data_IF_697796090920
#
_entry.id   IF_697796090920
#
_cell.length_a   1.000
_cell.length_b   1.000
_cell.length_c   1.000
_cell.angle_alpha   90.00
_cell.angle_beta   90.00
_cell.angle_gamma   90.00
#
_symmetry.space_group_name_H-M   'P 1'
#
loop_
_entity.id
_entity.type
_entity.pdbx_description
1 polymer ?
#
# COMPACT_ATOMS: atom_id res chain seq x y z
N UNK A 1 -13.91 17.66 -1.88
CA UNK A 1 -12.73 16.82 -1.26
C UNK A 1 -12.69 15.73 -0.77
N UNK A 2 -13.52 14.90 -0.10
CA UNK A 2 -13.69 13.78 0.10
C UNK A 2 -14.30 12.87 -1.07
N UNK A 3 -15.58 13.60 -2.17
CA UNK A 3 -15.36 12.86 -3.24
C UNK A 3 -14.35 12.63 -3.91
N UNK A 4 -13.42 13.50 -3.99
CA UNK A 4 -12.63 13.35 -4.83
C UNK A 4 -11.33 12.08 -4.28
N UNK A 5 -11.40 11.87 -3.22
CA UNK A 5 -10.07 11.14 -2.03
C UNK A 5 -11.44 10.01 -2.86
N UNK A 6 -12.23 9.69 -2.04
CA UNK A 6 -13.21 8.83 -2.50
C UNK A 6 -13.04 7.65 -3.61
N UNK A 7 -13.11 8.71 -4.80
CA UNK A 7 -13.53 8.10 -5.98
C UNK A 7 -12.00 7.32 -6.55
N UNK A 8 -10.74 8.15 -6.17
CA UNK A 8 -9.81 7.72 -6.19
C UNK A 8 -9.22 6.71 -5.65
N UNK A 9 -9.93 6.37 -3.80
CA UNK A 9 -9.21 4.93 -3.66
C UNK A 9 -9.80 3.99 -4.38
N UNK A 10 -10.77 4.38 -4.53
CA UNK A 10 -11.56 3.34 -5.50
C UNK A 10 -11.57 2.54 -6.81
N UNK A 11 -10.53 3.52 -7.38
CA UNK A 11 -9.67 3.57 -9.02
C UNK A 11 -8.69 2.66 -8.52
N UNK A 12 -7.82 2.45 -9.78
CA UNK A 12 -6.65 2.11 -9.71
C UNK A 12 -5.70 3.48 -10.30
N UNK A 13 -3.90 2.98 -9.71
CA UNK A 13 -2.93 3.98 -9.99
C UNK A 13 -2.85 4.52 -11.70
N UNK A 14 -3.64 4.08 -12.43
CA UNK A 14 -3.43 4.26 -13.95
C UNK A 14 -4.66 5.24 -14.13
N UNK A 15 -5.50 5.75 -13.11
CA UNK A 15 -7.18 6.62 -12.99
C UNK A 15 -6.59 7.71 -12.49
N UNK A 16 -5.31 7.24 -11.49
CA UNK A 16 -5.17 8.44 -10.49
C UNK A 16 -5.19 9.54 -11.41
N UNK A 17 -4.46 10.78 -10.52
CA UNK A 17 -4.06 11.95 -11.02
C UNK A 17 -2.73 11.65 -11.07
N UNK A 18 -1.92 12.65 -12.21
CA UNK A 18 -0.54 11.77 -12.52
C UNK A 18 0.64 12.73 -11.77
N UNK A 19 0.22 13.59 -10.46
CA UNK A 19 1.24 14.13 -9.25
C UNK A 19 1.49 12.99 -8.60
N UNK A 20 0.21 12.16 -8.28
CA UNK A 20 0.48 11.23 -7.36
C UNK A 20 1.34 10.09 -7.76
N UNK A 21 1.82 9.95 -8.97
CA UNK A 21 2.50 8.59 -9.83
C UNK A 21 3.89 8.86 -9.00
N UNK A 22 4.68 9.90 -8.91
CA UNK A 22 6.07 10.30 -8.61
C UNK A 22 6.08 9.86 -6.68
N UNK A 23 5.32 10.30 -6.34
CA UNK A 23 4.98 9.67 -4.49
C UNK A 23 5.08 8.44 -4.33
N UNK A 24 3.99 6.99 -5.27
CA UNK A 24 4.00 6.15 -5.19
C UNK A 24 5.40 5.68 -5.39
N UNK A 25 5.92 5.58 -6.49
CA UNK A 25 6.93 5.28 -6.95
C UNK A 25 8.08 5.39 -6.02
N UNK A 26 8.54 6.63 -5.28
CA UNK A 26 9.84 6.83 -4.48
C UNK A 26 9.40 6.22 -3.39
N UNK A 27 7.65 5.94 -2.67
CA UNK A 27 8.12 4.78 -1.68
C UNK A 27 7.82 3.42 -2.25
N UNK A 28 7.83 2.90 -3.06
CA UNK A 28 8.31 1.54 -3.82
C UNK A 28 9.25 1.46 -3.94
N UNK A 29 10.35 2.75 -3.79
CA UNK A 29 12.03 3.28 -4.06
C UNK A 29 12.38 2.48 -3.12
N UNK A 30 12.00 3.46 -2.37
CA UNK A 30 12.55 3.46 -0.85
C UNK A 30 12.42 1.92 0.01
N UNK A 31 11.25 1.28 -0.29
CA UNK A 31 11.26 -0.24 0.22
C UNK A 31 11.83 -0.70 -0.19
N UNK A 32 12.34 -1.04 -1.59
CA UNK A 32 13.24 -1.78 -2.70
C UNK A 32 15.00 -1.32 -1.70
N UNK A 33 15.21 -0.33 -1.32
CA UNK A 33 16.24 -0.02 -0.45
C UNK A 33 17.04 -0.10 0.52
N UNK A 34 16.11 -1.33 1.37
CA UNK A 34 15.90 -1.30 2.65
C UNK A 34 16.78 -2.62 2.46
N UNK A 35 17.73 -2.44 3.24
CA UNK A 35 19.16 -3.19 3.21
C UNK A 35 19.05 -4.60 4.74
N UNK A 36 18.15 -4.02 5.96
CA UNK A 36 17.87 -4.46 6.84
C UNK A 36 17.01 -4.83 7.99
N UNK A 37 16.29 -5.00 8.69
CA UNK A 37 14.96 -5.43 9.08
C UNK A 37 14.76 -3.91 9.41
N UNK A 38 13.30 -3.78 9.34
CA UNK A 38 12.99 -1.95 9.35
C UNK A 38 11.28 -2.45 10.00
N UNK A 39 11.15 -1.41 10.64
CA UNK A 39 9.73 -1.02 11.28
C UNK A 39 9.60 0.09 10.71
N UNK A 40 8.40 0.11 9.90
CA UNK A 40 8.01 1.47 9.43
C UNK A 40 6.12 1.71 9.76
N UNK A 41 5.93 2.75 10.56
CA UNK A 41 4.81 3.14 11.15
C UNK A 41 4.34 4.00 10.02
N UNK A 42 2.99 3.61 9.27
CA UNK A 42 2.89 4.09 8.20
C UNK A 42 1.28 4.00 8.13
N UNK A 43 0.41 4.23 6.78
CA UNK A 43 -0.88 4.82 6.87
C UNK A 43 -2.07 3.61 5.90
N UNK A 44 -2.93 3.93 6.12
CA UNK A 44 -3.56 2.87 4.85
C UNK A 44 -3.18 2.91 3.25
N UNK A 45 -3.26 4.27 2.58
CA UNK A 45 -2.88 4.37 1.47
C UNK A 45 -1.43 3.86 1.11
N UNK A 46 -0.88 4.41 2.06
CA UNK A 46 0.80 3.68 2.02
C UNK A 46 0.91 2.24 1.93
N UNK A 47 0.07 1.41 2.97
CA UNK A 47 0.53 0.36 3.24
C UNK A 47 -0.17 -0.52 2.10
N UNK A 48 -1.30 0.33 1.01
CA UNK A 48 -1.62 -0.46 0.02
C UNK A 48 -0.83 -0.23 -0.75
N UNK A 49 0.04 0.57 -0.63
CA UNK A 49 1.21 0.91 -2.48
C UNK A 49 2.01 0.15 -2.15
N UNK A 50 2.89 -0.54 -0.65
CA UNK A 50 3.63 -1.44 -0.98
C UNK A 50 2.66 -2.82 -1.19
N UNK A 51 1.85 -2.82 -0.48
CA UNK A 51 1.29 -4.63 -1.04
C UNK A 51 0.44 -4.55 -2.27
N UNK A 52 0.28 -3.15 -3.28
CA UNK A 52 0.20 -3.32 -4.84
C UNK A 52 1.52 -3.87 -4.96
N UNK A 53 2.30 -3.02 -4.69
CA UNK A 53 3.64 -3.74 -5.33
C UNK A 53 4.27 -4.77 -5.55
N UNK A 54 3.83 -5.53 -4.48
CA UNK A 54 4.16 -6.86 -4.32
C UNK A 54 3.55 -7.71 -4.95
N UNK A 55 2.32 -7.48 -5.23
CA UNK A 55 1.42 -8.15 -5.43
C UNK A 55 1.07 -7.68 -7.55
N UNK A 56 2.05 -6.99 -8.04
CA UNK A 56 1.75 -6.27 -9.33
C UNK A 56 -0.17 -5.93 -9.54
N UNK A 57 -0.54 -5.57 -8.70
CA UNK A 57 -1.56 -5.19 -8.69
C UNK A 57 -2.10 -3.55 -8.61
N UNK A 58 -2.77 -2.80 -9.45
CA UNK A 58 -2.85 -1.22 -9.86
C UNK A 58 -3.72 -1.01 -9.24
N UNK A 59 -4.55 -1.84 -8.37
CA UNK A 59 -5.88 -1.02 -7.68
C UNK A 59 -5.42 -0.45 -6.26
N UNK A 60 -5.69 1.11 -6.37
CA UNK A 60 -5.08 1.52 -4.97
C UNK A 60 -5.67 1.11 -3.51
N UNK A 61 -6.65 0.49 -3.55
CA UNK A 61 -7.40 0.02 -2.45
C UNK A 61 -7.60 -1.92 -2.62
N UNK A 62 -6.16 -2.04 -2.27
CA UNK A 62 -6.26 -3.52 -2.41
C UNK A 62 -7.26 -4.47 -1.12
N UNK A 63 -7.02 -3.97 0.14
CA UNK A 63 -7.66 -4.53 1.38
C UNK A 63 -7.49 -3.28 2.63
N UNK A 64 -8.30 -3.47 3.67
CA UNK A 64 -8.08 -2.31 4.63
C UNK A 64 -7.91 -2.83 5.62
N UNK A 65 -6.37 -2.15 5.92
CA UNK A 65 -5.75 -2.66 6.98
C UNK A 65 -5.94 -1.55 8.16
N UNK A 66 -6.37 -2.56 9.60
CA UNK A 66 -7.13 -2.30 10.81
C UNK A 66 -5.93 -1.48 11.36
N UNK A 67 -6.44 -0.60 12.46
CA UNK A 67 -5.18 0.37 12.79
C UNK A 67 -4.34 -0.72 14.00
N UNK A 68 -3.28 0.02 13.92
CA UNK A 68 -1.81 -1.03 14.33
C UNK A 68 -1.99 -2.16 13.98
N UNK A 69 -2.76 -2.68 13.22
CA UNK A 69 -2.15 -3.99 12.61
C UNK A 69 -0.70 -3.69 11.88
N UNK A 70 0.10 -5.04 11.71
CA UNK A 70 1.44 -5.22 11.29
C UNK A 70 1.03 -5.73 10.02
N UNK A 71 1.43 -5.59 9.20
CA UNK A 71 1.54 -6.08 7.51
C UNK A 71 3.11 -6.35 6.78
N UNK A 72 3.58 -7.65 6.89
CA UNK A 72 5.18 -8.03 6.62
C UNK A 72 5.18 -8.62 5.69
N UNK A 73 6.36 -7.95 4.69
CA UNK A 73 6.91 -7.68 2.83
C UNK A 73 8.52 -8.29 3.61
N UNK A 74 8.71 -8.69 2.41
CA UNK A 74 10.48 -8.93 2.22
C UNK A 74 10.70 -8.41 0.75
N UNK A 75 12.27 -7.90 0.81
CA UNK A 75 12.51 -7.29 -0.22
C UNK A 75 13.79 -8.26 -0.88
N UNK A 76 14.38 -8.24 -1.80
CA UNK A 76 15.82 -9.03 -2.63
C UNK A 76 16.17 -7.54 -2.92
N UNK A 77 15.62 -6.37 -2.88
CA UNK A 77 16.34 -5.39 -3.20
C UNK A 77 15.71 -5.07 -4.66
N UNK A 78 15.01 -6.20 -5.32
CA UNK A 78 14.27 -5.83 -6.28
C UNK A 78 12.73 -5.95 -6.64
N UNK A 79 12.35 -6.59 -6.13
CA UNK A 79 10.85 -6.94 -5.74
C UNK A 79 10.75 -6.84 -4.51
N UNK A 80 9.22 -6.56 -4.26
CA UNK A 80 8.68 -7.08 -3.09
C UNK A 80 8.08 -8.20 -2.62
N UNK A 81 7.44 -8.89 -1.82
CA UNK A 81 6.55 -9.91 -1.35
C UNK A 81 6.05 -9.98 -0.47
N UNK A 82 4.86 -10.18 -0.38
CA UNK A 82 4.31 -10.13 1.14
C UNK A 82 3.89 -11.29 1.89
N UNK A 83 4.74 -11.69 3.08
CA UNK A 83 4.83 -12.56 4.13
C UNK A 83 3.18 -12.75 4.59
N UNK A 84 2.93 -11.28 5.55
CA UNK A 84 1.52 -11.39 6.24
C UNK A 84 0.95 -10.37 5.49
N UNK A 85 -0.74 -10.26 5.57
CA UNK A 85 -0.97 -9.46 5.60
C UNK A 85 -1.56 -8.57 6.89
N UNK A 86 -1.66 -7.24 7.23
CA UNK A 86 -2.25 -6.91 8.91
C UNK A 86 -3.60 -7.33 8.89
N UNK A 87 -3.99 -7.47 9.93
CA UNK A 87 -5.59 -7.70 10.30
C UNK A 87 -6.49 -6.75 9.38
N UNK A 88 -7.10 -6.83 9.19
CA UNK A 88 -8.61 -5.93 7.98
C UNK A 88 -9.75 -5.35 8.83
N UNK A 89 -9.97 -4.49 8.17
CA UNK A 89 -10.79 -3.88 9.09
C UNK A 89 -12.24 -4.77 8.60
N UNK A 90 -13.13 -4.94 9.50
CA UNK A 90 -14.61 -5.57 9.27
C UNK A 90 -15.46 -4.73 9.28
N UNK A 91 -16.36 -5.00 7.97
CA UNK A 91 -17.67 -4.08 7.56
C UNK A 91 -18.70 -4.36 8.85
N UNK A 92 -18.80 -5.39 9.28
CA UNK A 92 -19.42 -5.93 9.78
C UNK A 92 -19.52 -5.59 10.55
N UNK A 93 -20.39 -5.73 11.12
CA UNK A 93 -21.21 -5.52 11.96
C UNK A 93 -21.90 -5.76 12.12
N UNK A 94 -22.19 -6.47 12.76
CA UNK A 94 -22.86 -7.49 13.02
C UNK A 94 -23.66 -6.47 13.57
#
# INVERSE_FOLDING_TARGET
>A
RRTWLKNVMAGTWAEADSWLHPWRQGMIDTLLELRQDTVIVSHFVAINVAVGAAQNDERLTLFRPNNCSVTVLETDGQTLSVVELGEVLETVVN
#
